data_IF_040228946773
#
_entry.id   IF_040228946773
#
_cell.length_a   1.000
_cell.length_b   1.000
_cell.length_c   1.000
_cell.angle_alpha   90.00
_cell.angle_beta   90.00
_cell.angle_gamma   90.00
#
_symmetry.space_group_name_H-M   'P 1'
#
loop_
_entity.id
_entity.type
_entity.pdbx_description
1 polymer ?
#
# COMPACT_ATOMS: atom_id res chain seq x y z
N UNK A 1 6.65 14.45 8.26
CA UNK A 1 6.83 14.43 6.79
C UNK A 1 5.73 13.36 6.92
N UNK A 2 4.83 13.55 6.00
CA UNK A 2 3.76 12.68 5.14
C UNK A 2 4.16 11.96 3.53
N UNK A 3 4.59 10.55 3.67
CA UNK A 3 4.76 10.05 2.25
C UNK A 3 3.73 9.14 1.46
N UNK A 4 3.65 9.41 0.85
CA UNK A 4 2.33 8.19 -0.23
C UNK A 4 2.89 7.65 -1.10
N UNK A 5 2.49 6.45 -1.44
CA UNK A 5 3.46 5.73 -2.22
C UNK A 5 2.33 5.29 -2.89
N UNK A 6 2.39 5.36 -4.06
CA UNK A 6 1.68 4.89 -5.41
C UNK A 6 2.03 3.90 -6.10
N UNK A 7 1.64 3.35 -7.09
CA UNK A 7 2.25 2.05 -8.06
C UNK A 7 1.21 0.88 -8.47
N UNK A 8 1.30 0.30 -9.31
CA UNK A 8 0.21 -1.16 -9.55
C UNK A 8 0.53 -2.22 -8.34
N UNK A 9 -0.45 -2.94 -7.79
CA UNK A 9 -0.51 -4.05 -6.98
C UNK A 9 0.57 -5.17 -7.76
N UNK A 10 1.20 -5.84 -6.60
CA UNK A 10 2.86 -6.22 -6.71
C UNK A 10 4.20 -5.37 -7.37
N UNK A 11 3.54 -4.40 -6.93
CA UNK A 11 5.39 -3.11 -7.34
C UNK A 11 5.98 -3.47 -6.05
N UNK A 12 5.78 -3.85 -4.94
CA UNK A 12 6.57 -4.18 -4.01
C UNK A 12 6.52 -2.42 -2.78
N UNK A 13 5.27 -2.06 -2.89
CA UNK A 13 5.26 -0.61 -2.07
C UNK A 13 5.17 -1.43 -0.41
N UNK A 14 4.76 -2.12 -0.15
CA UNK A 14 4.50 -2.89 0.84
C UNK A 14 5.72 -3.19 2.00
N UNK A 15 6.53 -3.93 0.77
CA UNK A 15 7.99 -4.35 1.48
C UNK A 15 8.92 -2.99 1.53
N UNK A 16 8.61 -2.00 0.61
CA UNK A 16 9.58 -0.42 0.54
C UNK A 16 9.18 0.33 1.29
N UNK A 17 8.07 0.37 1.84
CA UNK A 17 7.23 0.66 3.13
C UNK A 17 8.22 0.50 4.10
N UNK A 18 7.88 -0.99 4.98
CA UNK A 18 8.48 -1.19 6.30
C UNK A 18 9.71 -1.13 6.22
N UNK A 19 10.60 -1.10 5.26
CA UNK A 19 12.72 -0.33 4.86
C UNK A 19 12.25 0.75 5.04
N UNK A 20 11.65 1.51 4.32
CA UNK A 20 11.57 2.94 4.40
C UNK A 20 11.07 3.81 5.99
N UNK A 21 9.81 3.44 6.55
CA UNK A 21 9.44 3.37 7.81
C UNK A 21 10.61 3.33 9.02
N UNK A 22 11.67 2.04 8.82
CA UNK A 22 12.55 1.65 9.62
C UNK A 22 13.25 2.69 9.83
N UNK A 23 13.69 3.06 8.35
CA UNK A 23 14.71 4.05 8.22
C UNK A 23 14.79 5.33 8.72
N UNK A 24 13.54 5.74 8.37
CA UNK A 24 12.86 7.51 8.71
C UNK A 24 12.41 7.23 10.09
N UNK A 25 12.59 6.34 10.75
CA UNK A 25 11.76 6.74 12.38
C UNK A 25 10.41 7.30 11.74
N UNK A 26 9.70 6.98 11.50
CA UNK A 26 8.09 7.22 11.20
C UNK A 26 6.90 5.81 10.88
N UNK A 27 5.90 5.77 10.89
CA UNK A 27 5.28 4.21 11.18
C UNK A 27 4.61 4.20 9.42
N UNK A 28 4.76 3.16 8.97
CA UNK A 28 3.89 2.49 7.71
C UNK A 28 2.30 2.43 8.19
N UNK A 29 1.29 3.09 7.10
CA UNK A 29 0.11 3.01 7.50
C UNK A 29 -0.44 2.81 5.86
N UNK A 30 -0.82 0.94 5.56
CA UNK A 30 -1.42 0.33 4.65
C UNK A 30 -3.00 0.02 5.17
N UNK A 31 -3.41 0.99 4.28
CA UNK A 31 -4.90 0.82 4.81
C UNK A 31 -5.69 -0.54 4.47
N UNK A 32 -4.67 -1.51 3.49
CA UNK A 32 -5.13 -3.11 3.09
C UNK A 32 -4.94 -3.78 4.08
N UNK A 33 -3.82 -3.38 4.66
CA UNK A 33 -3.54 -4.01 6.04
C UNK A 33 -4.28 -3.95 7.56
N UNK A 34 -4.78 -2.79 7.58
CA UNK A 34 -5.82 -2.46 8.38
C UNK A 34 -7.54 -2.77 8.06
N UNK A 35 -7.66 -2.76 7.00
CA UNK A 35 -8.54 -3.96 6.47
C UNK A 35 -8.91 -5.17 6.68
N UNK A 36 -7.85 -6.28 6.44
CA UNK A 36 -7.71 -7.60 7.38
C UNK A 36 -7.67 -7.83 8.36
N UNK A 37 -6.54 -6.79 9.23
CA UNK A 37 -7.14 -6.63 10.18
C UNK A 37 -8.47 -6.92 11.39
N UNK A 38 -8.66 -5.93 10.61
CA UNK A 38 -10.41 -5.64 11.04
C UNK A 38 -11.08 -7.11 10.49
N UNK A 39 -11.04 -7.79 9.32
CA UNK A 39 -11.28 -9.11 8.61
C UNK A 39 -11.33 -9.97 9.79
N UNK A 40 -10.22 -9.79 10.04
CA UNK A 40 -9.85 -11.34 11.10
C UNK A 40 -10.38 -10.94 12.44
N UNK A 41 -10.56 -9.68 13.32
CA UNK A 41 -11.31 -9.60 14.13
C UNK A 41 -12.47 -9.60 14.05
N UNK A 42 -13.25 -9.35 12.75
CA UNK A 42 -14.56 -9.73 12.57
C UNK A 42 -15.60 -8.73 12.76
N UNK A 43 -14.85 -7.37 12.75
CA UNK A 43 -15.50 -6.11 12.89
C UNK A 43 -16.55 -6.02 11.73
N UNK A 44 -17.48 -4.83 11.86
CA UNK A 44 -18.66 -4.84 11.26
C UNK A 44 -17.47 -3.96 10.02
N UNK A 45 -16.59 -3.22 9.68
CA UNK A 45 -15.98 -2.89 8.97
C UNK A 45 -15.17 -3.68 7.67
N UNK A 46 -14.49 -4.41 8.61
CA UNK A 46 -14.01 -5.29 8.07
C UNK A 46 -14.52 -6.56 7.04
N UNK A 47 -15.80 -6.50 7.86
CA UNK A 47 -16.13 -7.62 7.15
C UNK A 47 -17.84 -7.12 5.85
N UNK A 48 -17.67 -5.75 5.86
CA UNK A 48 -18.21 -4.98 5.14
C UNK A 48 -16.94 -4.78 3.61
N UNK A 49 -16.05 -4.62 3.54
CA UNK A 49 -15.09 -4.54 3.54
C UNK A 49 -14.72 -6.21 2.49
N UNK A 50 -15.04 -6.96 3.13
CA UNK A 50 -14.28 -8.89 2.83
C UNK A 50 -14.61 -8.39 1.07
N UNK A 51 -16.16 -8.53 0.48
CA UNK A 51 -16.59 -8.54 -0.71
C UNK A 51 -15.93 -7.81 -1.59
N UNK A 52 -15.29 -6.77 -1.64
CA UNK A 52 -14.64 -5.50 -2.51
C UNK A 52 -13.34 -6.19 -2.50
N UNK A 53 -12.76 -6.86 -1.26
CA UNK A 53 -10.89 -7.18 -1.07
C UNK A 53 -10.93 -8.40 -1.79
N UNK A 54 -12.12 -9.52 -1.72
CA UNK A 54 -11.90 -10.81 -1.84
C UNK A 54 -12.00 -10.69 -3.95
N UNK A 55 -12.75 -9.89 -4.62
CA UNK A 55 -12.66 -9.83 -5.77
C UNK A 55 -11.56 -8.60 -6.07
N UNK A 56 -10.97 -8.05 -5.64
CA UNK A 56 -9.99 -7.15 -6.05
C UNK A 56 -10.04 -5.57 -6.47
N UNK A 57 -11.80 -5.43 -5.83
CA UNK A 57 -12.19 -4.65 -5.96
C UNK A 57 -11.93 -3.04 -5.06
N UNK A 58 -11.76 -1.92 -4.94
CA UNK A 58 -11.93 -0.69 -4.16
C UNK A 58 -12.59 -1.04 -3.54
N UNK A 59 -12.40 -0.78 -1.92
CA UNK A 59 -12.84 -0.69 -0.82
C UNK A 59 -13.75 1.02 -0.78
N UNK A 60 -14.90 0.92 -0.77
CA UNK A 60 -15.40 2.44 -0.84
C UNK A 60 -14.68 3.63 -0.12
N UNK A 61 -14.61 4.86 -0.89
CA UNK A 61 -13.82 5.80 -0.04
C UNK A 61 -14.13 6.60 0.81
N UNK A 62 -15.22 6.73 1.45
CA UNK A 62 -15.61 6.97 2.67
C UNK A 62 -15.11 6.16 4.22
N UNK A 63 -15.05 4.88 3.72
CA UNK A 63 -14.23 3.61 4.46
C UNK A 63 -13.10 4.25 4.45
N UNK A 64 -12.46 4.27 3.03
CA UNK A 64 -11.15 4.41 3.46
C UNK A 64 -10.21 5.61 4.01
N UNK A 65 -11.01 6.73 4.25
CA UNK A 65 -10.92 7.93 4.42
C UNK A 65 -11.48 8.37 5.96
N UNK A 66 -11.98 7.58 6.48
CA UNK A 66 -12.60 7.16 7.91
C UNK A 66 -11.29 6.51 8.61
N UNK A 67 -10.78 5.58 7.88
CA UNK A 67 -9.39 4.94 8.84
C UNK A 67 -8.49 5.62 8.78
N UNK A 68 -8.10 6.69 7.62
CA UNK A 68 -7.03 7.30 7.22
C UNK A 68 -7.04 8.52 8.33
N UNK A 69 -8.02 8.94 8.93
CA UNK A 69 -9.01 9.74 9.52
C UNK A 69 -8.26 9.64 11.24
N UNK A 70 -8.93 8.40 11.27
CA UNK A 70 -8.36 7.60 12.90
C UNK A 70 -7.01 7.31 13.19
N UNK A 71 -6.39 6.90 11.65
CA UNK A 71 -5.03 6.94 12.16
C UNK A 71 -4.28 7.72 12.07
N UNK A 72 -4.22 9.28 11.52
CA UNK A 72 -3.90 9.97 11.09
C UNK A 72 -3.74 11.61 12.83
N UNK A 73 -4.83 11.36 13.07
CA UNK A 73 -5.00 11.72 14.81
C UNK A 73 -4.47 11.38 15.79
N UNK A 74 -3.79 10.39 15.45
CA UNK A 74 -3.19 9.29 16.73
C UNK A 74 -1.69 9.76 16.56
N UNK A 75 -1.16 9.86 18.49
CA UNK A 75 0.12 10.07 18.44
C UNK A 75 0.96 9.09 18.01
N UNK A 76 1.02 8.07 17.66
CA UNK A 76 1.80 7.74 16.49
C UNK A 76 2.28 8.29 15.62
N UNK A 77 1.43 9.32 14.60
CA UNK A 77 1.75 9.66 13.23
C UNK A 77 2.16 11.08 13.14
N UNK A 78 2.54 11.97 14.50
CA UNK A 78 2.84 13.15 15.04
C UNK A 78 4.26 13.52 14.24
N UNK A 79 5.05 12.62 14.41
CA UNK A 79 6.38 12.94 13.63
C UNK A 79 6.21 12.80 11.94
N UNK A 80 5.29 11.56 11.51
CA UNK A 80 4.52 11.69 10.10
C UNK A 80 4.17 10.38 9.66
N UNK A 81 4.34 10.11 8.85
CA UNK A 81 3.99 8.41 8.20
C UNK A 81 3.89 8.09 6.94
N UNK A 82 4.40 7.04 6.50
CA UNK A 82 4.14 6.22 5.05
C UNK A 82 2.81 5.74 4.63
N UNK A 83 2.08 6.18 3.65
CA UNK A 83 1.04 5.83 3.16
C UNK A 83 1.07 4.70 1.86
N UNK A 84 0.67 3.45 2.45
CA UNK A 84 0.51 2.30 1.49
C UNK A 84 -0.85 2.00 1.17
N UNK A 85 -1.00 2.25 -0.23
CA UNK A 85 -2.44 1.73 -0.87
C UNK A 85 -3.34 2.54 -0.41
N UNK A 86 -3.16 3.98 0.54
CA UNK A 86 -3.93 4.90 1.29
C UNK A 86 -4.55 5.69 0.65
N UNK A 87 -4.35 5.89 -0.99
CA UNK A 87 -4.73 6.74 -2.17
C UNK A 87 -5.06 5.92 -3.15
N UNK A 88 -6.05 5.63 -3.67
CA UNK A 88 -6.31 4.97 -4.66
C UNK A 88 -7.53 5.37 -5.71
N UNK A 89 -8.11 6.33 -5.58
CA UNK A 89 -8.65 7.10 -6.29
C UNK A 89 -8.89 8.85 -6.13
N UNK A 90 -8.91 9.41 -6.92
CA UNK A 90 -9.02 10.85 -7.09
C UNK A 90 -9.54 11.49 -6.19
N UNK A 91 -11.03 11.36 -5.66
CA UNK A 91 -11.64 11.29 -4.31
C UNK A 91 -10.73 11.24 -3.13
N UNK A 92 -10.32 9.79 -3.26
CA UNK A 92 -9.18 9.70 -1.69
C UNK A 92 -7.94 10.46 -2.02
N UNK A 93 -7.52 11.52 -2.87
CA UNK A 93 -6.28 11.88 -2.99
C UNK A 93 -6.63 13.49 -2.19
N UNK A 94 -8.11 14.25 -3.05
CA UNK A 94 -8.44 15.10 -2.21
C UNK A 94 -9.02 15.29 -0.88
N UNK A 95 -9.68 14.51 -0.27
CA UNK A 95 -10.05 13.88 0.97
C UNK A 95 -9.04 14.02 1.87
N UNK A 96 -7.86 12.89 1.64
CA UNK A 96 -6.75 13.20 2.32
C UNK A 96 -6.10 14.57 2.35
N UNK A 97 -5.86 15.67 1.20
CA UNK A 97 -5.09 16.17 1.59
C UNK A 97 -5.91 17.43 2.57
N UNK A 98 -7.32 17.82 2.17
CA UNK A 98 -8.53 18.63 2.99
C UNK A 98 -8.09 18.09 4.90
N UNK A 99 -8.15 16.57 5.32
CA UNK A 99 -7.87 16.16 6.38
C UNK A 99 -7.02 16.37 6.87
N UNK A 100 -5.28 16.26 6.05
CA UNK A 100 -4.55 16.57 6.46
C UNK A 100 -4.42 18.22 6.60
N UNK A 101 -4.75 18.98 5.94
CA UNK A 101 -4.67 20.46 6.28
C UNK A 101 -5.69 21.09 7.55
N UNK A 102 -6.32 20.48 8.27
CA UNK A 102 -7.06 20.80 8.95
C UNK A 102 -6.45 20.09 10.45
N UNK A 103 -5.39 19.14 10.47
CA UNK A 103 -4.45 18.66 11.44
C UNK A 103 -2.81 19.47 10.93
N UNK A 104 -2.71 20.17 10.23
CA UNK A 104 -1.67 21.10 10.22
C UNK A 104 -0.56 20.41 9.49
N UNK A 105 -1.09 19.48 8.71
CA UNK A 105 -0.25 18.43 8.02
C UNK A 105 -0.28 18.46 6.84
N UNK A 106 0.61 17.89 5.65
CA UNK A 106 -0.05 18.22 3.98
C UNK A 106 1.17 16.96 3.57
N UNK A 107 1.17 16.46 2.54
CA UNK A 107 1.57 15.64 1.79
C UNK A 107 2.86 15.73 1.48
N UNK A 108 4.04 15.58 1.63
CA UNK A 108 5.53 15.93 1.60
C UNK A 108 5.96 15.66 0.42
N UNK A 109 6.30 14.16 0.42
CA UNK A 109 6.45 13.07 -1.02
C UNK A 109 5.43 12.45 -1.59
N UNK A 110 5.70 12.28 -2.48
CA UNK A 110 4.57 11.35 -3.57
C UNK A 110 6.03 9.89 -3.90
N UNK A 111 6.01 9.02 -3.89
CA UNK A 111 6.97 8.42 -4.98
C UNK A 111 5.59 6.84 -5.85
N UNK A 112 6.14 6.99 -6.82
CA UNK A 112 5.60 6.04 -7.65
C UNK A 112 6.72 5.03 -8.25
N UNK A 113 6.10 3.78 -7.88
CA UNK A 113 6.74 2.68 -8.11
C UNK A 113 6.51 2.08 -9.39
N UNK A 114 7.16 1.87 -10.19
CA UNK A 114 7.49 1.29 -11.48
C UNK A 114 7.77 -0.11 -12.02
N UNK A 115 7.01 -1.08 -12.10
CA UNK A 115 7.19 -1.97 -12.73
C UNK A 115 6.11 -2.54 -14.05
N UNK A 116 6.90 -3.55 -14.76
CA UNK A 116 6.39 -4.07 -16.06
C UNK A 116 5.23 -4.89 -15.31
N UNK A 117 4.16 -4.87 -16.65
CA UNK A 117 3.03 -5.83 -16.18
C UNK A 117 2.86 -7.54 -16.06
N UNK A 118 4.55 -7.73 -17.02
CA UNK A 118 4.14 -9.10 -16.60
C UNK A 118 5.29 -9.66 -15.35
N UNK A 119 5.71 -8.80 -15.13
CA UNK A 119 6.82 -9.08 -13.82
C UNK A 119 6.18 -8.89 -12.47
N UNK A 120 4.36 -7.84 -12.65
CA UNK A 120 3.73 -7.54 -11.77
C UNK A 120 2.92 -9.01 -11.53
N UNK A 121 2.35 -9.69 -12.71
CA UNK A 121 1.40 -10.76 -12.39
C UNK A 121 2.41 -12.11 -11.99
N UNK A 122 3.54 -12.30 -12.46
CA UNK A 122 5.13 -12.93 -11.83
C UNK A 122 4.59 -12.76 -10.01
N UNK A 123 5.10 -11.69 -9.95
CA UNK A 123 5.10 -11.60 -8.32
C UNK A 123 3.73 -11.84 -7.58
N UNK A 124 2.70 -11.39 -8.04
CA UNK A 124 0.96 -11.68 -7.36
C UNK A 124 1.04 -13.07 -7.51
N UNK A 125 1.62 -13.94 -8.21
CA UNK A 125 0.95 -15.23 -8.64
C UNK A 125 1.84 -16.29 -8.15
N UNK A 126 2.88 -16.11 -7.31
CA UNK A 126 3.99 -16.27 -6.73
C UNK A 126 3.97 -16.06 -5.15
N UNK A 127 3.18 -14.98 -4.83
CA UNK A 127 3.31 -14.34 -3.71
C UNK A 127 2.60 -14.70 -2.55
N UNK A 128 3.17 -15.49 -0.99
CA UNK A 128 2.38 -15.67 0.24
C UNK A 128 2.62 -14.62 1.10
N UNK A 129 1.94 -14.78 1.86
CA UNK A 129 2.34 -14.20 3.30
C UNK A 129 2.14 -14.95 4.55
N UNK A 130 2.86 -14.10 5.32
CA UNK A 130 2.63 -14.88 6.99
C UNK A 130 1.44 -14.96 7.18
N UNK A 131 0.66 -15.42 7.58
CA UNK A 131 -0.82 -15.38 8.27
C UNK A 131 -0.57 -14.18 9.67
N UNK A 132 0.00 -14.81 10.53
CA UNK A 132 0.82 -14.10 11.90
C UNK A 132 0.91 -12.39 11.56
N UNK A 133 2.46 -12.74 11.17
CA UNK A 133 3.06 -11.06 10.74
C UNK A 133 2.65 -10.29 9.26
N UNK A 134 2.17 -11.01 8.39
CA UNK A 134 1.49 -10.55 7.22
C UNK A 134 3.10 -10.44 6.18
N UNK A 135 3.98 -10.48 6.64
CA UNK A 135 5.27 -10.10 6.01
C UNK A 135 4.95 -11.17 4.40
N UNK A 136 4.83 -10.47 3.67
CA UNK A 136 4.69 -11.47 2.19
C UNK A 136 6.48 -11.88 1.83
N UNK A 137 6.45 -12.76 1.14
CA UNK A 137 7.75 -13.90 0.40
C UNK A 137 6.98 -13.93 -1.22
N UNK A 138 7.91 -14.79 -1.65
CA UNK A 138 7.92 -14.53 -3.28
C UNK A 138 8.22 -15.55 -3.40
N UNK A 139 7.85 -16.55 -3.97
CA UNK A 139 8.27 -18.14 -4.47
C UNK A 139 8.72 -19.15 -3.22
N UNK A 140 7.86 -18.93 -2.17
CA UNK A 140 7.71 -19.64 -1.21
C UNK A 140 6.43 -20.61 -0.69
N UNK A 141 6.28 -21.50 -1.08
CA UNK A 141 5.22 -22.43 -1.02
C UNK A 141 4.45 -22.17 0.57
N UNK A 142 3.20 -22.09 0.05
CA UNK A 142 1.68 -21.96 1.31
C UNK A 142 2.00 -23.42 1.93
N UNK A 143 1.13 -22.79 3.30
CA UNK A 143 1.78 -23.83 3.89
C UNK A 143 3.31 -24.05 4.98
N UNK A 144 4.29 -23.83 4.57
CA UNK A 144 6.07 -23.41 5.12
C UNK A 144 6.00 -22.34 6.07
N UNK A 145 7.03 -22.46 7.10
CA UNK A 145 7.17 -21.68 8.16
C UNK A 145 7.56 -19.85 7.76
N UNK A 146 7.32 -19.03 8.20
CA UNK A 146 7.73 -17.91 7.78
C UNK A 146 8.89 -17.55 8.99
N UNK A 147 9.85 -17.05 8.24
CA UNK A 147 11.32 -16.24 9.04
C UNK A 147 11.56 -15.86 10.17
N UNK A 148 10.44 -14.96 9.93
CA UNK A 148 10.20 -13.42 10.92
C UNK A 148 9.67 -14.43 12.20
N UNK A 149 8.31 -14.96 12.37
CA UNK A 149 8.10 -15.16 13.45
C UNK A 149 7.27 -16.25 13.97
N UNK A 150 7.82 -17.22 12.85
CA UNK A 150 7.77 -19.01 12.58
C UNK A 150 5.88 -19.44 11.95
N UNK A 151 5.18 -18.61 11.54
CA UNK A 151 3.60 -18.35 11.38
C UNK A 151 3.91 -19.06 10.29
N UNK A 152 2.40 -19.77 9.46
CA UNK A 152 2.30 -20.51 8.47
C UNK A 152 2.00 -19.48 7.10
N UNK A 153 2.67 -19.87 6.33
CA UNK A 153 2.37 -18.92 4.72
C UNK A 153 1.34 -19.17 4.15
N UNK A 154 0.20 -18.20 3.93
CA UNK A 154 -0.75 -18.83 3.04
C UNK A 154 -0.74 -17.58 1.75
N UNK A 155 -1.03 -18.46 1.30
CA UNK A 155 -2.17 -17.51 -0.45
C UNK A 155 -3.15 -16.07 -0.16
N UNK A 156 -2.95 -14.96 -0.41
CA UNK A 156 -4.41 -14.45 -0.35
C UNK A 156 -5.43 -14.48 -1.07
N UNK A 157 -6.32 -14.48 -0.58
CA UNK A 157 -7.69 -14.44 -1.97
C UNK A 157 -7.56 -13.61 -3.18
N UNK A 158 -7.07 -12.35 -2.74
CA UNK A 158 -6.66 -11.30 -3.56
C UNK A 158 -5.45 -11.63 -4.78
N UNK A 159 -5.04 -12.48 -4.64
CA UNK A 159 -4.13 -12.78 -5.65
C UNK A 159 -4.38 -14.17 -6.33
N UNK A 160 -5.90 -14.79 -6.27
CA UNK A 160 -5.99 -15.76 -7.13
C UNK A 160 -6.25 -14.93 -8.77
N UNK A 161 -6.03 -16.11 -10.06
CA UNK A 161 -5.38 -15.00 -11.10
C UNK A 161 -6.74 -14.56 -11.90
N UNK A 162 -7.96 -14.38 -11.15
CA UNK A 162 -9.17 -13.47 -11.39
C UNK A 162 -9.40 -12.40 -11.19
N UNK A 163 -8.40 -12.16 -9.52
CA UNK A 163 -8.53 -11.08 -8.86
C UNK A 163 -7.51 -10.06 -9.03
N UNK A 164 -6.20 -10.94 -9.53
CA UNK A 164 -5.32 -10.32 -10.10
C UNK A 164 -5.35 -9.58 -11.38
N UNK A 165 -5.66 -10.14 -12.57
CA UNK A 165 -6.49 -9.46 -13.27
C UNK A 165 -7.19 -8.44 -13.54
N UNK A 166 -8.27 -8.02 -12.43
CA UNK A 166 -9.51 -7.26 -11.76
C UNK A 166 -8.64 -5.92 -11.10
N UNK A 167 -7.37 -6.59 -10.31
CA UNK A 167 -6.67 -5.59 -9.26
C UNK A 167 -5.74 -4.47 -10.68
N UNK A 168 -4.93 -4.94 -11.42
CA UNK A 168 -4.14 -4.36 -12.65
C UNK A 168 -5.41 -3.60 -13.29
N UNK A 169 -6.56 -4.08 -13.73
CA UNK A 169 -7.52 -3.13 -14.30
C UNK A 169 -8.37 -2.21 -13.76
N UNK A 170 -8.47 -2.26 -12.36
CA UNK A 170 -8.88 -1.39 -11.39
C UNK A 170 -7.92 -0.14 -11.55
N UNK A 171 -6.75 -0.95 -10.95
CA UNK A 171 -5.42 0.19 -10.94
C UNK A 171 -5.34 1.19 -12.05
N UNK A 172 -5.33 0.68 -13.19
CA UNK A 172 -5.03 1.44 -14.44
C UNK A 172 -6.60 2.52 -14.96
N UNK A 173 -8.13 2.10 -13.87
CA UNK A 173 -8.80 2.99 -14.83
C UNK A 173 -8.93 4.12 -13.45
N UNK A 174 -8.69 3.52 -12.05
CA UNK A 174 -9.16 4.19 -10.91
C UNK A 174 -7.94 4.91 -10.43
N UNK A 175 -6.65 4.02 -10.39
CA UNK A 175 -5.67 4.45 -9.65
C UNK A 175 -4.61 5.57 -10.02
N UNK A 176 -4.40 4.90 -11.82
CA UNK A 176 -3.28 5.57 -12.19
C UNK A 176 -3.74 7.39 -12.37
N UNK A 177 -4.63 7.71 -12.28
CA UNK A 177 -5.03 9.05 -12.65
C UNK A 177 -4.59 10.16 -11.29
N UNK A 178 -4.52 9.34 -10.69
CA UNK A 178 -4.17 10.05 -8.98
C UNK A 178 -3.15 10.67 -9.33
N UNK A 179 -2.16 9.58 -10.08
CA UNK A 179 -0.45 10.07 -10.21
C UNK A 179 -0.51 11.66 -10.93
N UNK A 180 -1.33 11.57 -11.69
CA UNK A 180 -1.58 13.03 -12.88
C UNK A 180 -2.34 14.02 -11.96
N UNK A 181 -3.41 13.41 -10.95
CA UNK A 181 -3.76 14.20 -9.96
C UNK A 181 -2.90 15.20 -8.98
N UNK A 182 -1.89 14.50 -8.17
CA UNK A 182 -0.86 15.19 -7.76
C UNK A 182 0.06 15.71 -8.54
N UNK A 183 0.47 15.78 -10.09
CA UNK A 183 1.16 16.44 -10.72
C UNK A 183 0.87 17.86 -10.71
N UNK A 184 -0.99 17.48 -11.28
CA UNK A 184 -1.54 19.02 -11.27
C UNK A 184 -1.68 19.87 -10.34
N UNK A 185 -1.42 19.43 -8.65
CA UNK A 185 -1.38 19.87 -7.69
C UNK A 185 -0.08 20.84 -7.46
N UNK A 186 1.03 20.73 -8.41
CA UNK A 186 2.11 20.96 -8.17
C UNK A 186 3.01 20.01 -7.47
N UNK A 187 2.26 19.00 -7.33
CA UNK A 187 3.43 17.57 -6.08
C UNK A 187 4.59 17.37 -6.87
N UNK A 188 5.57 16.96 -6.60
CA UNK A 188 6.63 16.09 -7.41
C UNK A 188 6.49 14.69 -7.20
N UNK A 189 6.16 14.16 -7.91
CA UNK A 189 5.85 12.53 -7.98
C UNK A 189 7.13 11.72 -8.22
N UNK A 190 7.61 11.47 -7.43
CA UNK A 190 9.11 10.88 -7.66
C UNK A 190 9.04 9.44 -8.03
N UNK A 191 9.26 9.29 -9.61
CA UNK A 191 9.61 7.60 -10.13
C UNK A 191 10.61 6.71 -9.64
N UNK A 192 10.46 5.95 -9.49
CA UNK A 192 11.49 4.80 -8.58
C UNK A 192 11.33 3.72 -9.34
N UNK A 193 12.02 3.06 -10.26
CA UNK A 193 12.58 1.71 -11.34
C UNK A 193 11.97 0.93 -10.12
N UNK A 194 11.48 -0.25 -9.38
CA UNK A 194 10.93 -1.20 -8.88
C UNK A 194 11.50 -2.23 -9.70
N UNK A 195 12.07 -2.47 -10.72
CA UNK A 195 12.18 -3.67 -11.23
C UNK A 195 13.94 -4.52 -10.90
N UNK A 196 14.02 -4.50 -9.25
CA UNK A 196 15.22 -4.55 -9.18
C UNK A 196 14.82 -5.35 -8.05
N UNK A 197 16.36 -6.26 -7.17
CA UNK A 197 16.57 -6.19 -5.73
C UNK A 197 16.04 -5.41 -4.93
N UNK A 198 15.43 -6.02 -4.08
CA UNK A 198 14.31 -4.61 -2.71
C UNK A 198 15.20 -3.86 -2.13
N UNK A 199 16.73 -4.37 -1.69
CA UNK A 199 17.56 -3.62 -0.97
C UNK A 199 17.79 -1.84 -2.40
N UNK A 200 18.06 -2.46 -3.84
CA UNK A 200 18.09 -1.54 -4.63
C UNK A 200 17.42 -0.56 -4.62
N UNK A 201 16.41 -1.42 -4.93
CA UNK A 201 14.92 -0.16 -4.62
C UNK A 201 14.72 0.42 -3.33
N UNK A 202 15.27 0.02 -2.66
CA UNK A 202 15.44 0.75 -1.10
C UNK A 202 16.01 2.01 -1.02
N UNK A 203 17.18 1.69 -1.54
CA UNK A 203 18.70 2.49 -2.17
C UNK A 203 17.86 4.20 -3.21
N UNK A 204 17.20 3.03 -4.06
CA UNK A 204 16.47 4.42 -5.20
C UNK A 204 15.93 5.19 -4.15
N UNK A 205 14.59 4.59 -3.70
CA UNK A 205 13.60 5.24 -3.18
C UNK A 205 14.05 6.21 -1.86
N UNK A 206 15.32 5.82 -1.14
CA UNK A 206 15.86 6.61 -0.18
C UNK A 206 16.51 8.20 -0.60
N UNK A 207 17.41 7.62 -1.75
CA UNK A 207 17.83 9.03 -2.66
C UNK A 207 16.71 9.86 -3.21
N UNK A 208 15.92 9.01 -3.66
CA UNK A 208 14.56 10.08 -4.58
C UNK A 208 14.18 10.93 -2.96
N UNK A 209 14.09 10.15 -1.91
CA UNK A 209 13.80 11.46 -0.60
C UNK A 209 14.64 12.36 -0.46
N UNK A 210 15.73 12.31 -0.40
CA UNK A 210 17.32 13.10 -0.06
C UNK A 210 17.91 12.31 1.67
N UNK A 211 17.68 11.38 1.23
CA UNK A 211 18.12 10.07 2.54
C UNK A 211 19.39 9.06 1.87
#
# INVERSE_FOLDING_TARGET
MIIVLLGPPGAGKGTQADKLAARLGIPKIATGDVLRAALREGTKRGLEAKAYMDRGDLVPDSVILGILQDVMTSPATKKGAILDGAVRTVPQAEGLVVMLAEIGKKVDKVLLFDVDDDELVKRLSTRTVCEGCQTPYMGRDPGTSCEKCGGKLVRRKDDEPEAIRNRLEVYRRQTAPVIDWYRDQNQKVLKIDADAPVDEVTSRAARALGK
#
